data_IF_064477938601
#
_entry.id   IF_064477938601
#
_cell.length_a   1.000
_cell.length_b   1.000
_cell.length_c   1.000
_cell.angle_alpha   90.00
_cell.angle_beta   90.00
_cell.angle_gamma   90.00
#
_symmetry.space_group_name_H-M   'P 1'
#
loop_
_entity.id
_entity.type
_entity.pdbx_description
1 polymer ?
#
# COMPACT_ATOMS: atom_id res chain seq x y z
N UNK A 1 -8.59 -19.45 1.24
CA UNK A 1 -7.33 -19.04 1.93
C UNK A 1 -6.79 -17.32 1.44
N UNK A 2 -6.37 -16.52 1.99
CA UNK A 2 -5.67 -15.08 1.27
C UNK A 2 -5.17 -14.98 0.00
N UNK A 3 -4.81 -14.25 -0.60
CA UNK A 3 -3.77 -13.98 -2.00
C UNK A 3 -2.56 -14.06 -1.34
N UNK A 4 -1.31 -14.28 -1.59
CA UNK A 4 0.12 -14.22 -1.18
C UNK A 4 0.16 -13.04 -1.76
N UNK A 5 0.98 -11.95 -0.61
CA UNK A 5 1.29 -10.80 -1.79
C UNK A 5 2.76 -11.22 -2.13
N UNK A 6 3.34 -10.20 -3.00
CA UNK A 6 4.55 -10.68 -3.81
C UNK A 6 5.81 -8.89 -3.23
N UNK A 7 6.69 -9.41 -2.75
CA UNK A 7 7.89 -8.39 -2.42
C UNK A 7 9.09 -8.45 -3.81
N UNK A 8 9.14 -7.31 -4.29
CA UNK A 8 10.09 -7.50 -5.54
C UNK A 8 11.55 -6.49 -4.64
N UNK A 9 12.64 -7.37 -5.04
CA UNK A 9 14.13 -7.27 -4.04
C UNK A 9 14.98 -7.14 -4.83
N UNK A 10 15.97 -6.32 -4.90
CA UNK A 10 17.37 -6.92 -5.61
C UNK A 10 17.97 -5.40 -6.23
N UNK A 11 19.38 -5.42 -6.96
CA UNK A 11 19.89 -4.12 -6.99
C UNK A 11 18.97 -3.17 -7.77
N UNK A 12 19.64 -1.85 -8.31
CA UNK A 12 19.51 -1.07 -9.32
C UNK A 12 19.43 -1.37 -9.99
N UNK A 13 18.72 -0.61 -10.76
CA UNK A 13 18.00 -1.16 -12.65
C UNK A 13 18.03 -2.88 -12.68
N UNK A 14 17.74 -3.15 -11.79
CA UNK A 14 17.17 -5.00 -12.86
C UNK A 14 15.65 -5.09 -12.82
N UNK A 15 14.94 -3.89 -12.80
CA UNK A 15 13.30 -4.08 -13.84
C UNK A 15 12.73 -4.11 -12.85
N UNK A 16 13.03 -3.70 -11.50
CA UNK A 16 11.86 -3.96 -10.44
C UNK A 16 10.63 -2.93 -10.63
N UNK A 17 10.92 -1.60 -11.13
CA UNK A 17 10.15 -0.61 -11.14
C UNK A 17 8.86 -1.20 -12.13
N UNK A 18 9.38 -1.06 -13.37
CA UNK A 18 9.09 -1.92 -14.54
C UNK A 18 8.04 -3.20 -14.24
N UNK A 19 8.56 -3.99 -13.67
CA UNK A 19 7.54 -4.84 -13.45
C UNK A 19 6.31 -4.51 -12.25
N UNK A 20 6.35 -3.80 -11.39
CA UNK A 20 5.68 -3.22 -11.05
C UNK A 20 4.95 -2.65 -11.37
N UNK A 21 5.17 -1.63 -12.20
CA UNK A 21 4.43 -0.80 -13.14
C UNK A 21 3.07 -1.79 -14.63
N UNK A 22 4.22 -2.52 -14.74
CA UNK A 22 3.10 -3.31 -15.47
C UNK A 22 2.00 -4.23 -14.96
N UNK A 23 2.47 -4.60 -13.95
CA UNK A 23 1.37 -5.33 -12.92
C UNK A 23 0.35 -4.46 -12.60
N UNK A 24 0.54 -3.26 -11.95
CA UNK A 24 -0.31 -2.13 -11.70
C UNK A 24 -1.31 -1.95 -13.00
N UNK A 25 -0.66 -1.97 -13.89
CA UNK A 25 -1.38 -1.39 -14.93
C UNK A 25 -2.50 -2.41 -15.79
N UNK A 26 -1.99 -3.58 -15.88
CA UNK A 26 -2.30 -4.96 -16.61
C UNK A 26 -3.61 -5.17 -15.76
N UNK A 27 -3.52 -4.85 -14.35
CA UNK A 27 -4.75 -5.76 -13.43
C UNK A 27 -5.95 -5.58 -13.34
N UNK A 28 -7.16 -5.34 -14.52
CA UNK A 28 -8.63 -5.18 -14.59
C UNK A 28 -9.10 -5.28 -12.93
N UNK A 29 -8.20 -4.11 -12.06
CA UNK A 29 -8.89 -4.03 -10.88
C UNK A 29 -9.08 -2.75 -10.18
N UNK A 30 -10.03 -2.09 -10.16
CA UNK A 30 -10.42 -0.59 -10.23
C UNK A 30 -9.83 -0.11 -8.99
N UNK A 31 -10.30 -1.12 -7.63
CA UNK A 31 -9.62 -1.04 -6.18
C UNK A 31 -8.22 -1.01 -6.17
N UNK A 32 -7.55 -0.17 -6.55
CA UNK A 32 -5.82 -0.65 -6.52
C UNK A 32 -5.48 0.67 -6.54
N UNK A 33 -4.64 0.81 -5.42
CA UNK A 33 -3.70 1.93 -5.38
C UNK A 33 -2.31 1.52 -5.39
N UNK A 34 -1.10 2.71 -5.58
CA UNK A 34 0.13 2.59 -6.13
C UNK A 34 0.73 3.76 -5.37
N UNK A 35 1.70 3.86 -4.35
CA UNK A 35 2.18 5.33 -3.71
C UNK A 35 3.68 4.92 -3.49
N UNK A 36 4.33 5.64 -2.56
CA UNK A 36 5.84 5.79 -1.86
C UNK A 36 5.27 5.13 -1.08
N UNK A 37 6.43 4.15 -0.04
CA UNK A 37 5.87 3.90 1.31
C UNK A 37 6.06 5.07 2.34
N UNK A 38 6.64 5.65 2.05
CA UNK A 38 6.60 7.53 2.98
C UNK A 38 5.46 8.07 3.30
N UNK A 39 4.43 8.19 1.87
CA UNK A 39 3.84 8.99 1.73
C UNK A 39 2.36 8.20 2.40
N UNK A 40 2.24 6.52 2.03
CA UNK A 40 1.41 5.85 2.91
C UNK A 40 1.51 6.30 4.05
N UNK A 41 2.62 6.39 4.75
CA UNK A 41 2.76 6.26 6.54
C UNK A 41 2.55 7.84 6.52
N UNK A 42 2.94 8.77 5.91
CA UNK A 42 2.06 10.37 6.31
C UNK A 42 1.19 10.25 6.48
N UNK A 43 -0.06 9.71 5.20
CA UNK A 43 -1.08 9.29 5.51
C UNK A 43 -1.48 8.89 6.84
N UNK A 44 -1.11 7.75 7.08
CA UNK A 44 -1.93 6.56 8.42
C UNK A 44 -1.35 7.80 10.15
N UNK A 45 -0.38 8.34 9.78
CA UNK A 45 0.33 9.67 10.67
C UNK A 45 -1.04 10.46 10.58
N UNK A 46 -1.38 11.14 9.43
CA UNK A 46 -2.48 12.21 9.52
C UNK A 46 -4.15 11.56 10.18
N UNK A 47 -4.23 9.99 9.81
CA UNK A 47 -5.62 9.49 10.21
C UNK A 47 -5.41 9.75 11.94
N UNK A 48 -4.04 9.04 11.87
CA UNK A 48 -4.36 8.91 13.65
C UNK A 48 -4.41 10.25 14.81
N UNK A 49 -3.81 11.30 13.99
CA UNK A 49 -4.14 12.46 14.33
C UNK A 49 -5.35 13.04 14.65
N UNK A 50 -6.20 12.44 13.47
CA UNK A 50 -7.50 12.93 13.79
C UNK A 50 -8.42 11.68 14.73
N UNK A 51 -8.05 10.59 15.27
CA UNK A 51 -9.13 10.04 15.91
C UNK A 51 -8.91 10.09 16.94
N UNK A 52 -9.90 9.82 17.79
CA UNK A 52 -10.17 9.86 19.36
C UNK A 52 -9.17 8.96 19.99
N UNK A 53 -9.33 8.85 20.93
CA UNK A 53 -8.29 7.71 21.96
C UNK A 53 -9.18 6.53 21.68
N UNK A 54 -8.48 5.69 21.29
CA UNK A 54 -8.89 4.04 21.14
C UNK A 54 -7.96 3.23 21.52
N UNK A 55 -7.91 1.89 21.42
CA UNK A 55 -7.36 0.91 22.45
C UNK A 55 -6.63 0.27 20.86
N UNK A 56 -7.41 0.24 19.73
CA UNK A 56 -6.83 -0.15 18.44
C UNK A 56 -6.63 1.12 17.16
N UNK A 57 -6.59 2.18 17.23
CA UNK A 57 -6.40 3.57 16.60
C UNK A 57 -5.54 2.81 15.03
N UNK A 58 -4.74 1.64 14.87
CA UNK A 58 -4.44 1.41 13.40
C UNK A 58 -5.21 0.72 13.34
N UNK A 59 -6.25 -0.61 13.88
CA UNK A 59 -7.34 -1.06 13.21
C UNK A 59 -8.12 -0.44 12.53
N UNK A 60 -8.66 0.08 12.90
CA UNK A 60 -9.74 1.53 12.49
C UNK A 60 -9.11 2.19 11.14
N UNK A 61 -7.80 2.67 11.04
CA UNK A 61 -7.27 2.59 9.72
C UNK A 61 -7.28 1.85 8.78
N UNK A 62 -6.61 0.64 9.10
CA UNK A 62 -6.46 -0.09 8.52
C UNK A 62 -7.55 -0.73 7.44
N UNK A 63 -8.96 -0.74 8.56
CA UNK A 63 -10.29 -0.96 7.67
C UNK A 63 -10.66 -0.19 6.83
N UNK A 64 -10.35 1.12 7.08
CA UNK A 64 -10.47 2.24 5.96
C UNK A 64 -9.68 1.82 5.07
N UNK A 65 -8.77 1.81 4.70
CA UNK A 65 -7.86 1.91 3.59
C UNK A 65 -8.52 0.14 3.20
N UNK A 66 -8.39 -0.44 3.65
CA UNK A 66 -9.07 -2.00 3.13
C UNK A 66 -10.89 -1.51 2.26
N UNK A 67 -11.45 -0.93 2.82
CA UNK A 67 -12.30 -0.50 2.42
C UNK A 67 -12.60 -0.32 0.59
N UNK A 68 -11.44 0.56 -0.08
CA UNK A 68 -11.12 1.70 -0.77
C UNK A 68 -10.38 0.51 -1.87
N UNK A 69 -9.52 -0.05 -0.99
CA UNK A 69 -8.38 -0.60 -1.58
C UNK A 69 -8.14 -2.19 -1.84
N UNK A 70 -8.68 -3.20 -2.44
CA UNK A 70 -8.19 -4.35 -2.48
C UNK A 70 -6.72 -5.01 -2.92
N UNK A 71 -6.31 -3.89 -3.70
CA UNK A 71 -4.79 -4.21 -4.03
C UNK A 71 -3.82 -2.90 -3.46
N UNK A 72 -2.90 -2.96 -2.62
CA UNK A 72 -1.66 -1.92 -2.26
C UNK A 72 -0.63 -2.46 -3.02
N UNK A 73 0.25 -1.02 -4.21
CA UNK A 73 1.41 -1.16 -4.06
C UNK A 73 2.27 -0.30 -3.56
N UNK A 74 3.27 -0.98 -2.84
CA UNK A 74 4.17 0.12 -2.41
C UNK A 74 5.65 0.42 -3.43
N UNK A 75 6.00 1.23 -3.57
CA UNK A 75 7.20 1.53 -3.85
C UNK A 75 8.27 2.24 -2.85
N UNK A 76 9.47 1.63 -3.24
CA UNK A 76 10.55 2.81 -2.59
C UNK A 76 10.68 3.08 -0.55
N UNK A 77 10.88 1.83 -0.42
CA UNK A 77 11.52 1.50 1.03
C UNK A 77 12.60 1.93 1.45
N UNK A 78 12.91 2.69 0.72
CA UNK A 78 14.38 3.50 1.18
C UNK A 78 13.95 5.03 2.65
#
# INVERSE_FOLDING_TARGET
EPVRGLYLWGGVGRGKTYLMDTFYTELPLAEKSRQHFHRFMQSVHGELRGLPRSQAPLAIIAERFARSNRLLCFDEFF
#
